data_IF_543365745252
#
_entry.id   IF_543365745252
#
_cell.length_a   1.000
_cell.length_b   1.000
_cell.length_c   1.000
_cell.angle_alpha   90.00
_cell.angle_beta   90.00
_cell.angle_gamma   90.00
#
_symmetry.space_group_name_H-M   'P 1'
#
loop_
_entity.id
_entity.type
_entity.pdbx_description
1 polymer ?
#
# COMPACT_ATOMS: atom_id res chain seq x y z
N UNK A 1 -11.03 -61.97 18.61
CA UNK A 1 -9.51 -62.22 18.04
C UNK A 1 -9.19 -61.37 16.68
N UNK A 2 -8.73 -60.13 16.77
CA UNK A 2 -7.92 -59.75 15.63
C UNK A 2 -8.10 -59.48 14.32
N UNK A 3 -8.82 -58.03 13.84
CA UNK A 3 -7.43 -57.63 13.48
C UNK A 3 -7.34 -57.89 11.81
N UNK A 4 -7.46 -57.05 10.79
CA UNK A 4 -6.40 -55.86 9.68
C UNK A 4 -7.19 -55.67 8.78
N UNK A 5 -8.22 -54.73 8.58
CA UNK A 5 -8.65 -54.16 7.03
C UNK A 5 -7.93 -52.47 7.94
N UNK A 6 -6.72 -52.09 7.38
CA UNK A 6 -6.66 -50.59 6.99
C UNK A 6 -4.83 -50.86 7.06
N UNK A 7 -4.67 -50.59 5.59
CA UNK A 7 -3.82 -49.84 5.11
C UNK A 7 -3.53 -50.18 3.77
N UNK A 8 -4.01 -49.02 3.44
CA UNK A 8 -3.75 -49.01 1.39
C UNK A 8 -4.19 -47.81 1.16
N UNK A 9 -4.45 -46.27 2.06
CA UNK A 9 -4.46 -45.20 1.45
C UNK A 9 -3.38 -43.98 2.47
N UNK A 10 -2.32 -44.47 2.39
CA UNK A 10 -1.52 -43.36 2.88
C UNK A 10 0.13 -43.61 2.22
N UNK A 11 -0.09 -42.82 1.13
CA UNK A 11 0.99 -42.77 0.47
C UNK A 11 0.65 -41.80 -0.72
N UNK A 12 -0.28 -40.81 -0.73
CA UNK A 12 0.05 -39.94 -1.95
C UNK A 12 -0.13 -38.34 -0.97
N UNK A 13 0.27 -37.89 0.04
CA UNK A 13 0.30 -36.69 1.01
C UNK A 13 1.76 -35.81 0.66
N UNK A 14 1.47 -34.52 -0.32
CA UNK A 14 2.41 -33.91 -0.24
C UNK A 14 4.19 -34.22 0.07
N UNK A 15 4.65 -34.62 -1.28
CA UNK A 15 6.21 -34.08 -1.66
C UNK A 15 6.06 -33.03 -2.79
N UNK A 16 5.40 -31.69 -1.88
CA UNK A 16 5.47 -30.14 -2.63
C UNK A 16 6.72 -30.02 -1.77
N UNK A 17 7.77 -29.78 -3.14
CA UNK A 17 8.88 -29.46 -3.09
C UNK A 17 9.49 -28.20 -2.29
N UNK A 18 10.36 -28.58 -0.84
CA UNK A 18 10.71 -27.31 -0.87
C UNK A 18 12.08 -27.29 -1.29
N UNK A 19 11.81 -27.48 -2.46
CA UNK A 19 12.79 -26.69 -3.27
C UNK A 19 12.84 -25.21 -2.75
N UNK A 20 13.78 -25.24 -2.01
CA UNK A 20 14.57 -23.36 -1.77
C UNK A 20 14.66 -22.61 -3.07
N UNK A 21 13.25 -21.89 -2.66
CA UNK A 21 13.31 -20.62 -3.55
C UNK A 21 14.75 -20.01 -3.74
N UNK A 22 16.02 -19.71 -4.45
CA UNK A 22 16.93 -19.40 -4.52
C UNK A 22 16.79 -17.93 -4.68
N UNK A 23 16.67 -17.32 -3.48
CA UNK A 23 16.39 -15.68 -3.21
C UNK A 23 17.82 -14.98 -3.89
N UNK A 24 18.49 -15.56 -4.54
CA UNK A 24 20.12 -14.85 -5.55
C UNK A 24 19.84 -15.37 -6.59
N UNK A 25 19.00 -16.38 -7.09
CA UNK A 25 18.94 -16.60 -8.59
C UNK A 25 19.12 -14.90 -9.27
N UNK A 26 19.70 -15.31 -10.36
CA UNK A 26 19.83 -13.46 -11.54
C UNK A 26 18.65 -13.68 -11.59
N UNK A 27 18.26 -12.48 -11.68
CA UNK A 27 16.69 -11.72 -12.57
C UNK A 27 17.06 -11.89 -13.42
N UNK A 28 16.13 -11.73 -14.63
CA UNK A 28 16.10 -10.83 -16.01
C UNK A 28 15.63 -9.59 -16.11
N UNK A 29 16.99 -9.07 -16.80
CA UNK A 29 16.52 -8.14 -17.55
C UNK A 29 16.90 -7.80 -18.78
N UNK A 30 17.14 -9.06 -19.55
CA UNK A 30 17.47 -9.22 -21.13
C UNK A 30 15.97 -9.17 -21.54
N UNK A 31 15.66 -8.25 -22.65
CA UNK A 31 14.10 -8.11 -22.74
C UNK A 31 14.50 -9.58 -24.65
N UNK A 32 15.15 -10.19 -24.56
CA UNK A 32 15.27 -11.81 -25.68
C UNK A 32 14.86 -12.27 -25.09
N UNK A 33 15.01 -12.28 -23.60
CA UNK A 33 14.31 -13.91 -22.45
C UNK A 33 12.83 -13.18 -21.73
N UNK A 34 12.61 -12.73 -22.19
CA UNK A 34 11.19 -12.61 -21.57
C UNK A 34 10.54 -13.84 -22.40
N UNK A 35 9.38 -14.32 -21.54
CA UNK A 35 8.95 -15.74 -21.98
C UNK A 35 7.59 -14.84 -23.05
N UNK A 36 6.77 -16.03 -23.58
CA UNK A 36 5.89 -15.77 -24.43
C UNK A 36 4.80 -15.96 -22.92
N UNK A 37 3.86 -14.62 -23.20
CA UNK A 37 2.31 -14.80 -22.16
C UNK A 37 1.42 -13.98 -22.77
N UNK A 38 0.45 -14.70 -22.66
CA UNK A 38 -1.18 -14.03 -22.98
C UNK A 38 -1.25 -13.01 -21.85
N UNK A 39 -1.85 -11.77 -22.57
CA UNK A 39 -2.66 -10.63 -21.92
C UNK A 39 -3.91 -10.77 -21.53
N UNK A 40 -4.17 -10.86 -20.02
CA UNK A 40 -5.81 -10.69 -19.95
C UNK A 40 -6.65 -10.07 -20.47
N UNK A 41 -7.59 -10.08 -21.21
CA UNK A 41 -8.55 -8.88 -21.38
C UNK A 41 -9.55 -8.97 -20.52
N UNK A 42 -8.66 -6.93 -20.31
CA UNK A 42 -9.49 -6.28 -19.09
C UNK A 42 -11.12 -6.08 -19.53
N UNK A 43 -11.30 -6.42 -20.94
CA UNK A 43 -12.82 -5.76 -21.13
C UNK A 43 -13.28 -7.81 -21.81
N UNK A 44 -13.17 -8.39 -20.52
CA UNK A 44 -13.63 -9.38 -20.79
C UNK A 44 -14.18 -9.90 -19.37
N UNK A 45 -15.05 -10.07 -18.76
CA UNK A 45 -15.88 -11.19 -17.81
C UNK A 45 -15.28 -12.60 -17.55
N UNK A 46 -15.40 -12.74 -16.37
CA UNK A 46 -14.77 -14.10 -15.95
C UNK A 46 -15.64 -15.35 -16.18
N UNK A 47 -17.12 -14.88 -17.13
CA UNK A 47 -17.71 -16.20 -17.98
C UNK A 47 -17.75 -15.72 -19.07
N UNK A 48 -16.63 -15.32 -19.86
CA UNK A 48 -15.97 -15.09 -21.26
C UNK A 48 -17.04 -13.96 -21.98
N UNK A 49 -18.07 -13.16 -21.37
CA UNK A 49 -18.71 -12.29 -21.99
C UNK A 49 -18.13 -11.01 -22.07
N UNK A 50 -17.75 -9.92 -23.06
CA UNK A 50 -17.07 -8.75 -23.64
C UNK A 50 -18.00 -7.95 -22.89
N UNK A 51 -17.03 -6.72 -22.06
CA UNK A 51 -17.77 -5.71 -21.61
C UNK A 51 -18.17 -4.68 -22.40
N UNK A 52 -19.38 -4.28 -22.96
CA UNK A 52 -19.18 -3.22 -23.82
C UNK A 52 -20.02 -2.05 -23.58
N UNK A 53 -19.69 -1.57 -21.90
CA UNK A 53 -20.52 -0.43 -21.81
C UNK A 53 -19.92 0.02 -20.09
N UNK A 54 -20.00 1.02 -19.68
CA UNK A 54 -19.56 1.96 -18.39
C UNK A 54 -20.10 1.08 -17.40
N UNK A 55 -21.69 0.70 -17.76
CA UNK A 55 -22.49 -0.27 -16.14
C UNK A 55 -22.37 -1.72 -16.22
N UNK A 56 -21.91 -2.59 -17.42
CA UNK A 56 -20.94 -3.42 -17.68
C UNK A 56 -19.36 -3.82 -16.88
N UNK A 57 -18.78 -2.71 -16.76
CA UNK A 57 -17.38 -2.26 -16.52
C UNK A 57 -17.78 -2.32 -14.67
N UNK A 58 -18.60 -1.28 -14.41
CA UNK A 58 -19.01 -1.06 -12.96
C UNK A 58 -19.65 -2.11 -11.82
N UNK A 59 -20.67 -2.86 -12.65
CA UNK A 59 -20.93 -3.86 -11.96
C UNK A 59 -20.58 -5.42 -11.99
N UNK A 60 -19.81 -5.88 -13.08
CA UNK A 60 -19.29 -7.09 -13.37
C UNK A 60 -18.07 -7.00 -13.40
N UNK A 61 -17.50 -6.79 -14.21
CA UNK A 61 -15.69 -6.56 -14.38
C UNK A 61 -15.30 -6.10 -13.38
N UNK A 62 -15.11 -5.01 -12.63
CA UNK A 62 -14.84 -4.47 -11.85
C UNK A 62 -14.98 -4.78 -10.52
N UNK A 63 -16.18 -5.39 -10.06
CA UNK A 63 -16.52 -6.09 -8.61
C UNK A 63 -15.23 -7.76 -8.62
N UNK A 64 -15.29 -7.97 -9.78
CA UNK A 64 -14.33 -9.24 -10.12
C UNK A 64 -13.19 -9.33 -10.23
N UNK A 65 -12.42 -8.21 -10.79
CA UNK A 65 -11.29 -7.83 -10.76
C UNK A 65 -10.67 -7.82 -9.58
N UNK A 66 -11.85 -6.52 -8.81
CA UNK A 66 -11.50 -6.19 -7.15
C UNK A 66 -11.36 -7.45 -6.40
N UNK A 67 -12.18 -8.28 -6.44
CA UNK A 67 -11.90 -9.68 -6.08
C UNK A 67 -11.13 -10.32 -6.28
N UNK A 68 -10.49 -10.60 -7.34
CA UNK A 68 -9.33 -11.28 -7.56
C UNK A 68 -7.63 -10.36 -6.97
N UNK A 69 -8.18 -9.60 -7.19
CA UNK A 69 -6.63 -8.73 -6.30
C UNK A 69 -6.56 -8.47 -4.91
N UNK A 70 -7.97 -8.64 -4.07
CA UNK A 70 -8.43 -8.97 -2.93
C UNK A 70 -7.98 -10.64 -2.25
N UNK A 71 -8.69 -11.62 -3.35
CA UNK A 71 -8.39 -13.17 -2.88
C UNK A 71 -6.91 -13.38 -3.19
N UNK A 72 -5.65 -12.44 -3.97
CA UNK A 72 -4.87 -13.72 -4.68
C UNK A 72 -3.84 -12.65 -4.59
N UNK A 73 -3.54 -11.69 -4.38
CA UNK A 73 -2.84 -10.59 -4.36
C UNK A 73 -2.70 -9.91 -3.32
N UNK A 74 -3.36 -8.71 -2.79
CA UNK A 74 -3.32 -7.88 -1.76
C UNK A 74 -3.72 -8.36 0.11
N UNK A 75 -5.28 -9.09 -0.63
CA UNK A 75 -5.88 -10.07 0.81
C UNK A 75 -6.69 -8.80 0.94
N UNK A 76 -7.73 -9.14 1.68
CA UNK A 76 -9.29 -8.97 1.97
C UNK A 76 -9.00 -8.09 2.91
N UNK A 77 -8.98 -6.51 2.79
CA UNK A 77 -9.19 -5.81 3.74
C UNK A 77 -10.23 -5.90 4.57
N UNK A 78 -9.97 -6.18 6.04
CA UNK A 78 -11.34 -6.10 7.19
C UNK A 78 -12.17 -4.84 6.95
N UNK A 79 -13.60 -5.56 6.99
CA UNK A 79 -14.49 -4.55 7.32
C UNK A 79 -15.55 -4.27 8.27
N UNK A 80 -15.80 -3.41 8.85
CA UNK A 80 -16.75 -3.47 9.89
C UNK A 80 -15.94 -3.43 11.56
N UNK A 81 -14.72 -2.87 11.22
CA UNK A 81 -13.55 -3.39 12.15
C UNK A 81 -13.69 -3.08 13.72
N UNK A 82 -14.49 -1.72 13.65
CA UNK A 82 -14.91 -1.25 14.72
C UNK A 82 -13.75 -0.28 15.33
N UNK A 83 -12.70 -0.30 14.25
CA UNK A 83 -11.75 0.41 15.26
C UNK A 83 -12.10 2.30 15.42
N UNK A 84 -11.70 2.70 16.21
CA UNK A 84 -12.30 4.19 16.57
C UNK A 84 -11.07 5.17 16.09
N UNK A 85 -10.72 6.04 15.19
CA UNK A 85 -9.78 6.80 15.27
C UNK A 85 -10.03 8.31 15.26
N UNK A 86 -9.71 9.16 16.86
CA UNK A 86 -9.39 10.41 17.24
C UNK A 86 -8.27 10.91 16.61
N UNK A 87 -8.12 12.32 16.45
CA UNK A 87 -7.37 13.08 16.33
C UNK A 87 -6.92 14.12 17.27
N UNK A 88 -5.78 14.30 17.30
CA UNK A 88 -5.13 15.19 18.08
C UNK A 88 -4.23 16.32 17.72
N UNK A 89 -4.55 17.70 17.48
CA UNK A 89 -3.74 18.63 17.05
C UNK A 89 -2.24 18.81 17.78
N UNK A 90 -1.32 18.24 17.59
CA UNK A 90 -0.23 18.78 18.54
C UNK A 90 0.45 19.62 18.35
N UNK A 91 1.15 20.35 17.34
CA UNK A 91 1.42 22.00 17.19
C UNK A 91 1.11 22.08 15.72
N UNK A 92 1.02 23.36 15.48
CA UNK A 92 0.61 24.02 14.52
C UNK A 92 1.83 25.45 14.16
N UNK A 93 2.12 25.79 12.76
CA UNK A 93 3.19 26.91 12.78
C UNK A 93 2.47 27.27 11.63
N UNK A 94 1.93 28.28 11.65
CA UNK A 94 1.85 29.42 10.46
C UNK A 94 2.45 29.65 9.51
N UNK A 95 4.32 30.11 10.18
CA UNK A 95 4.94 30.47 9.80
C UNK A 95 5.90 29.52 8.78
N UNK A 96 5.55 28.14 9.11
CA UNK A 96 6.45 26.82 7.90
C UNK A 96 6.50 27.33 6.83
N UNK A 97 7.79 27.08 6.49
CA UNK A 97 8.28 27.23 5.16
C UNK A 97 8.80 28.33 4.54
N UNK A 98 9.34 29.32 5.28
CA UNK A 98 9.08 30.40 5.34
C UNK A 98 8.23 31.57 5.09
N UNK A 99 7.17 31.09 5.94
CA UNK A 99 5.55 32.07 5.85
C UNK A 99 4.75 31.53 4.21
N UNK A 100 5.45 30.37 3.48
CA UNK A 100 4.41 29.83 2.74
C UNK A 100 3.62 29.18 3.03
N UNK A 101 3.33 28.43 3.86
CA UNK A 101 2.70 27.24 4.88
C UNK A 101 2.38 27.43 6.30
N UNK A 102 0.53 26.93 6.37
CA UNK A 102 0.61 26.20 7.98
C UNK A 102 0.88 25.20 7.77
N UNK A 103 1.70 24.67 8.58
CA UNK A 103 2.38 23.52 8.95
C UNK A 103 1.42 22.72 9.95
N UNK A 104 0.65 21.80 10.28
CA UNK A 104 -0.05 20.88 11.12
C UNK A 104 0.58 19.63 11.79
N UNK A 105 0.69 19.42 12.93
CA UNK A 105 1.36 17.76 13.37
C UNK A 105 0.14 16.98 13.75
N UNK A 106 -0.54 15.87 13.53
CA UNK A 106 -1.88 16.05 14.05
C UNK A 106 -1.30 14.29 14.08
N UNK A 107 -1.83 13.92 15.50
CA UNK A 107 -1.44 12.13 16.30
C UNK A 107 -3.07 11.62 16.12
N UNK A 108 -2.68 10.71 15.43
CA UNK A 108 -3.74 9.64 15.10
C UNK A 108 -4.19 8.65 15.95
N UNK A 109 -5.19 8.23 16.84
CA UNK A 109 -5.19 7.59 17.94
C UNK A 109 -6.06 6.66 17.81
N UNK A 110 -6.03 5.51 17.40
CA UNK A 110 -6.22 4.01 17.00
C UNK A 110 -6.73 3.46 18.07
N UNK A 111 -8.18 2.80 17.78
CA UNK A 111 -8.25 2.20 19.30
C UNK A 111 -9.42 0.67 18.68
N UNK A 112 -9.08 -0.39 18.83
CA UNK A 112 -9.60 -1.37 18.70
C UNK A 112 -10.59 -1.62 19.97
N UNK A 113 -12.03 -2.84 19.20
CA UNK A 113 -12.79 -3.22 19.90
C UNK A 113 -12.43 -4.13 21.11
N UNK A 114 -11.58 -4.42 21.07
CA UNK A 114 -10.37 -5.30 22.32
C UNK A 114 -9.67 -4.53 22.78
N UNK A 115 -9.54 -2.75 23.18
CA UNK A 115 -9.15 -2.24 24.07
C UNK A 115 -8.07 -1.81 23.71
N UNK A 116 -7.12 -2.44 22.12
CA UNK A 116 -5.84 -2.29 22.29
C UNK A 116 -5.60 -0.94 21.77
N UNK A 117 -4.50 -0.51 21.60
CA UNK A 117 -4.29 1.21 21.02
C UNK A 117 -3.34 1.19 20.01
N UNK A 118 -2.96 2.18 19.13
CA UNK A 118 -2.03 2.34 18.46
C UNK A 118 -1.75 3.59 18.12
N UNK A 119 -1.00 4.27 17.45
CA UNK A 119 -0.56 6.17 17.15
C UNK A 119 -0.16 6.01 16.32
N UNK A 120 -0.06 7.04 15.12
CA UNK A 120 0.67 7.83 14.27
C UNK A 120 0.83 9.31 13.86
N UNK A 121 1.64 9.38 13.51
CA UNK A 121 1.89 10.81 13.52
C UNK A 121 1.64 11.26 11.55
N UNK A 122 0.76 11.85 11.77
CA UNK A 122 0.61 13.26 10.16
C UNK A 122 1.28 14.65 10.44
N UNK A 123 2.01 14.86 9.41
CA UNK A 123 2.81 15.87 8.96
C UNK A 123 2.02 16.34 8.00
N UNK A 124 0.98 17.82 7.94
CA UNK A 124 0.41 18.25 6.85
C UNK A 124 0.93 19.76 6.62
N UNK A 125 1.32 20.18 5.34
CA UNK A 125 1.15 21.74 5.05
C UNK A 125 0.32 21.86 4.06
N UNK A 126 -0.13 23.54 4.42
CA UNK A 126 -1.32 23.96 3.69
C UNK A 126 -0.63 25.28 3.26
N UNK A 127 -0.90 25.91 2.03
CA UNK A 127 -0.16 26.88 1.13
C UNK A 127 -1.29 28.19 1.79
N UNK A 128 -0.73 28.95 2.56
CA UNK A 128 -0.95 30.66 3.22
C UNK A 128 -1.35 31.50 2.46
N UNK A 129 -1.11 31.64 0.99
CA UNK A 129 -1.60 32.19 0.05
C UNK A 129 -3.12 32.42 -1.09
N UNK A 130 -3.52 31.46 -0.69
CA UNK A 130 -4.53 30.94 -0.93
C UNK A 130 -6.50 30.94 -0.25
N UNK A 131 -7.09 31.45 -1.16
CA UNK A 131 -8.39 31.91 -0.48
C UNK A 131 -9.15 31.15 -0.89
N UNK A 132 -9.96 30.12 0.42
CA UNK A 132 -10.85 28.82 0.17
C UNK A 132 -9.89 27.77 0.26
N UNK A 133 -10.64 26.36 -0.29
CA UNK A 133 -9.92 25.31 -0.03
C UNK A 133 -9.19 24.75 -0.95
N UNK A 134 -7.82 24.10 -1.15
CA UNK A 134 -7.11 23.47 -1.80
C UNK A 134 -7.15 21.97 -1.94
N UNK A 135 -6.90 21.55 -2.80
CA UNK A 135 -5.89 20.33 -3.16
C UNK A 135 -4.99 19.58 -2.70
N UNK A 136 -5.16 18.29 -2.11
CA UNK A 136 -4.31 17.51 -1.41
C UNK A 136 -3.27 16.19 -1.80
N UNK A 137 -1.96 16.62 -1.94
CA UNK A 137 -1.63 15.46 -2.31
C UNK A 137 -1.18 14.21 -0.54
N UNK A 138 -1.30 13.35 -0.80
CA UNK A 138 -0.93 12.51 0.29
C UNK A 138 -0.17 11.48 0.02
N UNK A 139 1.31 11.19 0.82
CA UNK A 139 2.03 10.17 0.44
C UNK A 139 2.66 9.79 1.89
N UNK A 140 3.17 9.16 1.81
CA UNK A 140 3.53 8.39 3.06
C UNK A 140 5.55 8.38 2.85
N UNK A 141 6.00 8.75 4.02
CA UNK A 141 7.59 8.48 3.92
C UNK A 141 8.17 7.45 4.11
N UNK A 142 9.67 7.33 3.98
CA UNK A 142 10.29 5.85 4.80
C UNK A 142 10.54 5.80 5.97
N UNK A 143 11.36 7.28 6.52
CA UNK A 143 12.38 6.78 7.38
C UNK A 143 11.62 8.02 8.34
N UNK A 144 10.77 8.57 8.35
CA UNK A 144 9.80 9.84 9.46
C UNK A 144 9.76 10.89 8.32
N UNK A 145 8.91 11.49 9.41
CA UNK A 145 8.46 13.16 8.87
C UNK A 145 9.36 13.98 9.36
N UNK A 146 10.27 14.10 10.22
CA UNK A 146 11.52 14.86 10.31
C UNK A 146 12.60 14.75 8.89
N UNK A 147 12.40 13.42 8.53
CA UNK A 147 13.98 13.12 6.63
C UNK A 147 12.87 14.11 6.06
N UNK A 148 11.72 14.47 5.62
CA UNK A 148 10.92 15.02 4.88
C UNK A 148 11.41 16.56 4.28
N UNK A 149 11.83 17.51 5.68
CA UNK A 149 11.97 18.53 5.45
C UNK A 149 13.69 18.87 6.18
N UNK A 150 13.81 20.02 6.55
CA UNK A 150 14.95 20.48 7.57
C UNK A 150 14.43 21.44 8.56
N UNK A 151 13.32 22.05 8.21
CA UNK A 151 12.68 22.36 9.26
C UNK A 151 12.61 21.66 10.93
N UNK A 152 13.47 22.50 11.80
CA UNK A 152 13.57 21.96 13.43
C UNK A 152 11.92 21.36 14.15
N UNK A 153 11.25 22.20 13.46
CA UNK A 153 10.14 22.07 14.43
C UNK A 153 9.04 20.96 14.24
N UNK A 154 9.57 20.26 13.62
CA UNK A 154 8.89 18.82 12.83
C UNK A 154 9.32 17.59 13.80
N UNK A 155 8.28 17.13 14.11
CA UNK A 155 8.81 16.31 15.32
C UNK A 155 9.11 14.95 14.51
N UNK A 156 10.15 14.06 15.01
CA UNK A 156 10.44 12.94 14.55
C UNK A 156 8.86 11.85 14.35
N UNK A 157 9.03 11.05 13.58
CA UNK A 157 7.79 10.20 13.75
C UNK A 157 8.27 9.03 14.86
N UNK A 158 6.84 8.02 15.17
CA UNK A 158 6.80 7.60 16.49
C UNK A 158 7.63 6.28 16.63
N UNK A 159 7.46 5.68 15.01
CA UNK A 159 7.87 4.41 14.80
C UNK A 159 9.88 4.48 14.26
N UNK A 160 10.44 5.83 14.52
CA UNK A 160 11.47 5.68 14.64
C UNK A 160 12.72 4.85 15.50
N UNK A 161 12.38 5.02 16.98
CA UNK A 161 12.86 3.72 17.79
C UNK A 161 12.44 2.02 17.62
N UNK A 162 11.56 2.15 16.95
CA UNK A 162 11.22 0.70 16.64
C UNK A 162 12.23 0.16 15.57
N UNK A 163 12.33 1.12 14.83
CA UNK A 163 13.16 0.31 13.46
C UNK A 163 15.14 0.07 13.96
N UNK A 164 15.12 -0.99 13.31
CA UNK A 164 16.82 -1.71 13.48
C UNK A 164 17.79 -0.90 13.02
N UNK A 165 17.33 0.03 12.08
CA UNK A 165 18.76 0.87 11.55
C UNK A 165 18.81 2.65 11.70
N UNK A 166 17.59 2.79 12.82
CA UNK A 166 17.40 3.70 13.84
C UNK A 166 18.46 4.82 13.67
N UNK A 167 19.50 4.48 14.06
CA UNK A 167 20.86 5.30 14.12
C UNK A 167 21.70 5.75 12.70
N UNK A 168 21.05 5.16 11.90
CA UNK A 168 21.58 5.12 10.18
C UNK A 168 21.24 7.03 9.67
N UNK A 169 21.61 7.26 8.57
CA UNK A 169 21.76 8.56 8.65
C UNK A 169 20.58 8.43 7.53
N UNK A 170 20.05 7.35 7.00
CA UNK A 170 18.62 7.52 6.52
C UNK A 170 17.47 8.11 7.02
N UNK A 171 17.57 8.48 8.53
CA UNK A 171 17.09 8.63 9.77
C UNK A 171 16.79 10.16 10.18
N UNK A 172 18.56 10.99 9.29
CA UNK A 172 18.81 12.03 9.99
C UNK A 172 17.52 13.11 9.26
N UNK A 173 17.12 14.59 10.12
CA UNK A 173 16.08 15.13 9.51
C UNK A 173 17.03 15.78 8.22
N UNK A 174 15.92 16.03 7.55
CA UNK A 174 15.95 16.48 5.87
C UNK A 174 16.75 15.69 4.59
N UNK A 175 16.99 14.47 5.40
CA UNK A 175 18.25 13.39 4.29
C UNK A 175 17.10 12.76 3.21
N UNK A 176 15.80 13.05 3.31
CA UNK A 176 14.73 12.74 2.37
C UNK A 176 14.39 13.87 1.37
N UNK A 177 15.02 15.28 2.11
CA UNK A 177 13.97 16.59 1.61
C UNK A 177 14.02 16.29 -0.01
N UNK A 178 15.04 15.99 -0.88
CA UNK A 178 15.12 16.02 -2.48
C UNK A 178 13.74 15.02 -2.70
N UNK A 179 13.47 13.89 -2.37
CA UNK A 179 12.31 13.53 -2.38
C UNK A 179 10.84 14.01 -2.17
N UNK A 180 10.70 15.35 -1.30
CA UNK A 180 9.85 16.18 -1.11
C UNK A 180 9.73 17.80 -1.31
N UNK A 181 9.80 17.76 -2.62
CA UNK A 181 9.34 19.01 -3.10
C UNK A 181 8.06 19.71 -2.76
N UNK A 182 8.10 20.36 -1.32
CA UNK A 182 7.29 20.77 -0.95
C UNK A 182 6.99 22.27 -1.07
N UNK A 183 7.91 23.21 -1.43
CA UNK A 183 7.74 24.52 -2.03
C UNK A 183 6.65 24.68 -3.41
N UNK A 184 7.73 23.52 -3.82
CA UNK A 184 6.98 23.39 -5.32
C UNK A 184 5.64 23.26 -5.22
N UNK A 185 5.37 22.10 -4.47
CA UNK A 185 3.58 21.60 -4.81
C UNK A 185 2.66 22.99 -4.17
N UNK A 186 3.39 23.67 -2.62
CA UNK A 186 2.70 24.71 -1.94
C UNK A 186 2.23 26.02 -2.71
N UNK A 187 3.41 26.63 -3.80
CA UNK A 187 3.04 27.26 -4.76
C UNK A 187 2.66 27.31 -5.78
N UNK A 188 2.46 25.88 -6.40
CA UNK A 188 1.10 25.30 -7.28
C UNK A 188 -0.32 25.30 -6.41
N UNK A 189 -0.50 25.90 -5.25
CA UNK A 189 -1.24 25.57 -4.26
C UNK A 189 -2.03 24.63 -4.20
N UNK A 190 -0.59 22.82 -4.27
CA UNK A 190 -1.06 21.80 -3.40
C UNK A 190 -1.00 22.03 -2.01
N UNK A 191 -2.16 21.25 -0.78
CA UNK A 191 -1.39 20.84 0.29
C UNK A 191 -0.65 19.49 0.30
N UNK A 192 0.28 19.43 1.20
CA UNK A 192 0.64 18.20 1.19
C UNK A 192 0.48 17.60 2.96
N UNK A 193 0.17 16.28 2.84
CA UNK A 193 0.18 15.64 4.04
C UNK A 193 0.93 14.21 3.72
N UNK A 194 2.04 13.95 4.52
CA UNK A 194 2.86 12.79 5.02
C UNK A 194 2.69 12.09 6.21
N UNK A 195 3.15 10.70 6.07
CA UNK A 195 3.09 10.31 7.47
C UNK A 195 4.16 9.05 6.87
N UNK A 196 4.81 8.32 7.94
CA UNK A 196 5.83 7.67 8.17
C UNK A 196 5.02 6.32 8.06
N UNK A 197 5.06 5.25 7.30
CA UNK A 197 4.14 3.90 6.87
C UNK A 197 4.54 3.18 8.00
N UNK A 198 5.60 3.12 8.56
CA UNK A 198 5.83 2.47 10.18
C UNK A 198 5.17 2.88 10.96
N UNK A 199 4.50 3.86 11.22
CA UNK A 199 3.68 4.16 11.82
C UNK A 199 2.37 3.18 12.13
N UNK A 200 1.95 3.29 10.60
CA UNK A 200 0.83 1.79 10.49
C UNK A 200 0.89 0.97 10.44
N UNK A 201 1.78 0.38 9.78
CA UNK A 201 2.33 -1.17 10.02
C UNK A 201 4.41 -0.91 9.85
N UNK A 202 4.84 -1.50 11.05
CA UNK A 202 6.55 -1.41 10.42
C UNK A 202 6.57 -2.67 9.45
N UNK A 203 7.46 -2.00 8.16
CA UNK A 203 8.37 -2.99 7.45
C UNK A 203 8.98 -4.41 7.42
N UNK A 204 8.60 -4.98 8.29
CA UNK A 204 9.83 -6.34 8.48
C UNK A 204 8.83 -7.08 9.71
N UNK A 205 8.77 -8.40 9.39
CA UNK A 205 7.77 -9.55 9.75
C UNK A 205 7.56 -9.83 11.30
N UNK A 206 8.85 -9.55 11.76
CA UNK A 206 9.03 -9.49 13.02
C UNK A 206 8.48 -8.74 13.76
N UNK A 207 8.18 -7.06 13.26
CA UNK A 207 7.50 -6.25 14.18
C UNK A 207 6.14 -5.82 13.71
N UNK A 208 5.36 -6.54 13.15
CA UNK A 208 3.81 -6.74 12.45
C UNK A 208 2.95 -6.17 14.06
N UNK A 209 2.76 -6.65 14.90
CA UNK A 209 2.52 -6.62 16.48
C UNK A 209 2.81 -5.19 16.61
N UNK A 210 3.81 -4.38 16.48
CA UNK A 210 3.90 -2.97 17.04
C UNK A 210 3.19 -2.10 15.61
N UNK A 211 2.64 -2.95 15.38
CA UNK A 211 1.40 -1.61 13.83
C UNK A 211 0.12 -1.91 14.60
N UNK A 212 -0.94 -1.72 13.08
CA UNK A 212 -2.49 -1.36 13.57
C UNK A 212 -2.86 -2.61 13.52
N UNK A 213 -2.36 -3.83 13.09
CA UNK A 213 -3.01 -4.97 13.17
C UNK A 213 -3.39 -6.04 14.48
N UNK A 214 -2.89 -5.63 15.61
CA UNK A 214 -3.80 -6.33 16.38
C UNK A 214 -4.89 -5.73 17.22
N UNK A 215 -5.32 -4.33 16.61
CA UNK A 215 -6.23 -3.81 16.67
C UNK A 215 -7.75 -4.24 16.59
N UNK A 216 -7.55 -5.40 15.48
CA UNK A 216 -8.33 -6.00 14.43
C UNK A 216 -8.98 -7.00 14.96
N UNK A 217 -10.09 -7.61 15.52
CA UNK A 217 -10.76 -8.64 15.98
C UNK A 217 -10.55 -9.47 15.54
N UNK A 218 -9.96 -9.93 14.12
CA UNK A 218 -10.14 -10.83 14.21
C UNK A 218 -8.51 -11.09 13.27
N UNK A 219 -7.73 -10.16 14.06
CA UNK A 219 -5.81 -10.47 13.78
C UNK A 219 -5.81 -11.99 14.42
N UNK A 220 -4.89 -12.81 14.13
CA UNK A 220 -3.95 -13.96 14.12
C UNK A 220 -3.10 -13.66 13.94
N UNK A 221 -2.29 -13.79 14.76
CA UNK A 221 -0.78 -13.89 14.20
C UNK A 221 -0.58 -15.14 13.71
N UNK A 222 0.69 -15.48 12.78
CA UNK A 222 0.89 -15.71 11.63
C UNK A 222 -0.53 -16.72 11.58
N UNK A 223 -1.29 -16.27 10.86
CA UNK A 223 -2.10 -16.40 10.20
C UNK A 223 -1.96 -17.04 9.08
N UNK A 224 -2.52 -18.37 8.51
CA UNK A 224 -2.50 -19.28 6.69
C UNK A 224 -3.56 -18.72 6.39
N UNK A 225 -4.45 -17.78 7.02
CA UNK A 225 -5.64 -17.43 5.50
C UNK A 225 -4.82 -17.01 4.39
N UNK A 226 -5.39 -17.56 3.34
CA UNK A 226 -4.72 -17.66 1.85
C UNK A 226 -4.81 -16.11 1.33
N UNK A 227 -5.99 -15.50 2.18
CA UNK A 227 -6.40 -14.16 1.63
C UNK A 227 -6.45 -13.04 2.42
N UNK A 228 -5.38 -13.32 3.59
CA UNK A 228 -5.33 -12.16 4.83
C UNK A 228 -4.28 -11.36 4.09
N UNK A 229 -4.57 -10.02 4.36
CA UNK A 229 -4.30 -8.88 3.76
C UNK A 229 -2.94 -8.75 4.21
N UNK A 230 -1.93 -8.74 3.03
CA UNK A 230 -0.50 -8.02 3.32
C UNK A 230 -0.15 -6.75 4.42
N UNK A 231 0.80 -6.40 4.43
CA UNK A 231 0.64 -5.38 4.80
C UNK A 231 1.01 -3.74 4.08
N UNK A 232 0.90 -4.68 2.58
CA UNK A 232 0.41 -3.60 1.62
C UNK A 232 -1.26 -2.75 1.38
N UNK A 233 -1.77 -4.00 1.99
CA UNK A 233 -3.12 -3.54 2.27
C UNK A 233 -3.34 -2.91 3.73
N UNK A 234 -2.72 -3.02 4.46
CA UNK A 234 -2.57 -2.16 5.61
C UNK A 234 -2.28 -1.06 5.28
N UNK A 235 -1.15 -0.91 4.50
CA UNK A 235 -0.81 0.57 4.27
C UNK A 235 -1.94 1.13 3.44
N UNK A 236 -2.47 0.86 2.88
CA UNK A 236 -3.30 1.13 1.89
C UNK A 236 -4.60 1.94 2.81
N UNK A 237 -5.10 1.01 3.85
CA UNK A 237 -6.15 1.23 4.63
C UNK A 237 -5.54 2.62 5.51
N UNK A 238 -4.53 2.53 5.96
CA UNK A 238 -3.92 3.40 6.32
C UNK A 238 -4.37 4.61 5.41
N UNK A 239 -3.95 5.00 4.06
CA UNK A 239 -4.13 6.32 3.44
C UNK A 239 -5.51 6.74 3.40
N UNK A 240 -6.24 5.31 3.93
CA UNK A 240 -8.00 5.77 3.73
C UNK A 240 -8.48 6.68 5.32
N UNK A 241 -7.37 6.33 6.02
CA UNK A 241 -7.72 6.89 7.56
C UNK A 241 -7.14 8.24 7.36
N UNK A 242 -6.03 8.63 6.94
CA UNK A 242 -5.58 10.14 6.61
C UNK A 242 -6.63 10.75 5.66
N UNK A 243 -7.52 10.24 4.81
CA UNK A 243 -8.67 10.49 3.83
C UNK A 243 -9.53 10.77 4.76
N UNK A 244 -9.96 10.44 5.69
CA UNK A 244 -11.04 10.79 6.75
C UNK A 244 -10.78 11.57 7.89
N UNK A 245 -9.44 12.10 8.00
CA UNK A 245 -9.48 12.77 8.72
C UNK A 245 -9.23 14.68 7.79
N UNK A 246 -8.81 14.54 6.55
CA UNK A 246 -8.46 15.41 5.62
C UNK A 246 -9.97 15.78 5.46
N UNK A 247 -10.91 15.31 4.96
CA UNK A 247 -12.70 15.48 4.85
C UNK A 247 -12.89 16.87 6.26
N UNK A 248 -12.19 16.33 7.12
CA UNK A 248 -12.58 17.23 8.51
C UNK A 248 -11.71 18.55 8.78
N UNK A 249 -10.92 18.77 7.47
CA UNK A 249 -9.69 19.59 7.65
C UNK A 249 -10.39 21.05 6.57
N UNK A 250 -10.69 21.89 7.25
CA UNK A 250 -11.80 23.21 6.26
C UNK A 250 -11.42 24.08 5.68
N UNK A 251 -9.82 23.87 5.35
CA UNK A 251 -9.30 24.62 4.06
C UNK A 251 -8.70 23.44 2.93
N UNK A 252 -9.14 22.36 3.49
CA UNK A 252 -8.73 21.14 1.99
C UNK A 252 -9.95 20.80 1.58
N UNK A 253 -9.92 20.27 0.03
CA UNK A 253 -11.15 20.23 -0.85
C UNK A 253 -10.98 18.53 -0.79
N UNK A 254 -12.16 17.92 0.03
CA UNK A 254 -12.80 16.66 -0.63
C UNK A 254 -12.62 16.03 -1.28
N UNK A 255 -12.75 16.53 -2.18
CA UNK A 255 -13.29 16.39 -3.64
C UNK A 255 -11.81 16.31 -4.46
N UNK A 256 -10.86 16.56 -4.25
CA UNK A 256 -9.49 16.67 -4.51
C UNK A 256 -8.15 16.33 -4.24
N UNK A 257 -8.62 14.74 -3.22
CA UNK A 257 -7.40 14.23 -3.02
C UNK A 257 -6.45 13.41 -3.53
N UNK A 258 -4.84 13.85 -3.64
CA UNK A 258 -4.29 12.67 -4.64
C UNK A 258 -3.71 11.78 -3.83
N UNK A 259 -3.61 10.47 -3.74
CA UNK A 259 -2.80 9.19 -3.33
C UNK A 259 -1.39 9.28 -4.13
N UNK A 260 0.09 9.42 -3.84
CA UNK A 260 0.82 8.79 -4.22
C UNK A 260 1.49 8.35 -3.71
N UNK A 261 2.76 7.63 -4.13
CA UNK A 261 3.57 6.66 -2.93
C UNK A 261 4.39 6.24 -4.16
N UNK A 262 6.02 6.01 -3.95
CA UNK A 262 7.26 5.63 -4.26
C UNK A 262 7.43 3.88 -4.13
N UNK A 263 7.96 3.17 -5.06
CA UNK A 263 8.35 1.85 -4.78
C UNK A 263 7.65 1.30 -3.98
N UNK A 264 7.70 0.32 -3.73
CA UNK A 264 6.46 -0.48 -2.32
C UNK A 264 5.54 0.31 -2.07
N UNK A 265 5.70 1.89 -1.63
CA UNK A 265 4.49 2.90 -1.74
C UNK A 265 3.69 2.87 -2.76
N UNK A 266 4.56 3.21 -3.90
CA UNK A 266 3.99 2.93 -5.26
C UNK A 266 2.82 2.04 -5.49
N UNK A 267 3.06 0.95 -4.95
CA UNK A 267 2.17 -0.49 -4.55
C UNK A 267 0.69 0.09 -3.95
N UNK A 268 1.27 0.23 -2.37
CA UNK A 268 0.00 1.00 -1.92
C UNK A 268 -0.65 1.81 -2.51
N UNK A 269 -0.19 3.28 -2.99
CA UNK A 269 -0.87 4.09 -3.39
C UNK A 269 -1.95 3.66 -4.74
N UNK A 270 -1.36 2.29 -5.58
CA UNK A 270 -2.36 2.36 -6.25
C UNK A 270 -3.48 1.34 -5.58
N UNK A 271 -3.06 0.49 -4.46
CA UNK A 271 -4.03 -0.03 -3.86
C UNK A 271 -5.06 0.51 -3.41
N UNK A 272 -4.29 1.57 -2.74
CA UNK A 272 -5.16 2.76 -1.76
C UNK A 272 -6.40 3.31 -2.74
N UNK A 273 -5.59 3.51 -3.85
CA UNK A 273 -6.75 4.31 -4.64
C UNK A 273 -7.85 3.57 -5.60
N UNK A 274 -7.64 2.31 -5.36
CA UNK A 274 -8.28 1.24 -6.23
C UNK A 274 -9.84 1.12 -5.27
N UNK A 275 -9.08 0.78 -3.98
CA UNK A 275 -10.26 0.87 -2.63
C UNK A 275 -11.23 1.75 -2.46
N UNK A 276 -10.23 3.12 -2.19
CA UNK A 276 -10.95 4.15 -1.98
C UNK A 276 -11.03 5.40 -3.07
N UNK A 277 -12.20 5.40 -3.81
CA UNK A 277 -12.69 6.54 -4.51
C UNK A 277 -12.39 8.12 -4.28
N UNK A 278 -12.22 8.32 -2.86
CA UNK A 278 -11.94 9.69 -2.78
C UNK A 278 -10.65 10.38 -2.88
N UNK A 279 -9.66 9.50 -3.15
CA UNK A 279 -8.40 9.91 -4.03
C UNK A 279 -8.87 9.71 -5.52
N UNK A 280 -9.10 11.36 -5.96
CA UNK A 280 -9.05 11.51 -7.63
C UNK A 280 -7.86 11.25 -8.34
N UNK A 281 -6.99 11.47 -7.95
CA UNK A 281 -5.73 10.78 -8.98
C UNK A 281 -4.88 10.24 -7.92
N UNK A 282 -4.20 8.89 -8.87
CA UNK A 282 -3.52 7.85 -8.24
C UNK A 282 -2.24 7.96 -9.27
N UNK A 283 -0.90 8.75 -8.17
CA UNK A 283 0.29 8.56 -8.53
C UNK A 283 1.35 7.60 -8.45
N UNK A 284 1.55 6.79 -9.09
CA UNK A 284 2.59 5.19 -8.58
C UNK A 284 4.06 5.74 -9.50
N UNK A 285 4.99 6.23 -8.54
CA UNK A 285 6.09 6.04 -8.85
C UNK A 285 7.30 4.84 -8.62
N UNK A 286 7.71 4.39 -9.83
CA UNK A 286 8.45 3.16 -9.80
C UNK A 286 8.13 2.17 -9.24
N UNK A 287 6.68 1.48 -9.09
CA UNK A 287 6.37 0.39 -8.39
C UNK A 287 6.55 -0.72 -8.54
N UNK A 288 7.19 -0.91 -9.58
CA UNK A 288 7.98 -2.29 -10.37
C UNK A 288 6.43 -3.36 -9.79
N UNK A 289 7.43 -4.44 -9.55
CA UNK A 289 6.61 -5.88 -9.24
C UNK A 289 5.42 -5.78 -8.20
N UNK A 290 4.47 -6.53 -8.49
CA UNK A 290 3.24 -6.19 -7.20
C UNK A 290 2.74 -4.85 -7.50
N UNK A 291 3.33 -3.85 -8.37
CA UNK A 291 2.77 -2.51 -8.33
C UNK A 291 1.85 -2.30 -9.65
N UNK A 292 2.32 -1.52 -10.57
CA UNK A 292 2.34 -1.01 -11.99
C UNK A 292 3.46 -2.00 -13.51
N UNK A 293 4.18 -2.77 -12.80
CA UNK A 293 4.60 -3.40 -13.92
C UNK A 293 3.80 -4.85 -13.97
N UNK A 294 4.01 -5.27 -15.42
CA UNK A 294 3.44 -7.04 -15.60
C UNK A 294 4.04 -7.88 -15.22
N UNK A 295 3.78 -8.54 -14.12
CA UNK A 295 3.97 -9.39 -13.82
C UNK A 295 4.26 -10.60 -14.58
N UNK A 296 3.51 -11.25 -15.40
CA UNK A 296 3.29 -11.60 -16.66
C UNK A 296 4.91 -11.87 -17.85
N UNK A 297 5.59 -10.33 -17.27
CA UNK A 297 6.98 -10.70 -17.81
C UNK A 297 8.13 -11.03 -17.63
N UNK A 298 8.18 -11.21 -16.10
CA UNK A 298 9.05 -11.84 -15.34
C UNK A 298 10.76 -11.41 -15.74
N UNK A 299 10.05 -10.25 -15.84
CA UNK A 299 11.54 -9.13 -15.54
C UNK A 299 11.81 -7.63 -14.41
N UNK A 300 13.02 -8.17 -14.12
CA UNK A 300 13.92 -7.56 -12.55
C UNK A 300 13.13 -8.64 -11.56
N UNK A 301 12.85 -7.92 -10.17
CA UNK A 301 11.94 -8.19 -9.42
C UNK A 301 10.73 -8.93 -10.11
N UNK A 302 10.51 -10.51 -9.55
CA UNK A 302 9.48 -11.35 -10.19
C UNK A 302 8.36 -11.48 -8.80
N UNK A 303 7.45 -12.74 -8.98
CA UNK A 303 6.75 -13.22 -8.08
C UNK A 303 7.45 -14.06 -6.74
N UNK A 304 7.98 -14.60 -6.97
CA UNK A 304 9.08 -15.72 -6.38
C UNK A 304 10.15 -14.88 -5.58
N UNK A 305 10.63 -13.56 -6.16
CA UNK A 305 11.41 -12.89 -5.46
C UNK A 305 10.90 -12.15 -4.16
N UNK A 306 10.00 -11.55 -4.66
CA UNK A 306 9.36 -10.84 -3.88
C UNK A 306 8.51 -11.21 -2.48
N UNK A 307 7.58 -12.30 -2.76
CA UNK A 307 7.13 -13.20 -1.51
C UNK A 307 8.14 -13.98 -0.89
N UNK A 308 9.68 -14.22 -1.43
CA UNK A 308 10.48 -14.75 -0.86
C UNK A 308 11.57 -13.76 -0.02
N UNK A 309 11.53 -12.61 -0.19
CA UNK A 309 11.68 -11.30 0.59
C UNK A 309 11.01 -10.20 1.47
N UNK A 310 9.79 -10.16 1.20
CA UNK A 310 9.16 -9.33 1.57
C UNK A 310 7.54 -10.54 1.70
N UNK A 311 8.21 -11.45 2.67
CA UNK A 311 6.63 -12.58 2.84
C UNK A 311 5.56 -11.72 3.64
N UNK A 312 5.44 -10.68 4.25
CA UNK A 312 4.56 -9.87 4.74
C UNK A 312 3.99 -8.82 3.78
N UNK A 313 4.42 -8.72 2.27
CA UNK A 313 3.58 -7.36 1.80
C UNK A 313 2.64 -7.91 0.78
N UNK A 314 2.13 -9.14 0.77
CA UNK A 314 0.99 -9.74 0.45
C UNK A 314 -0.08 -10.80 0.81
N UNK A 315 -1.15 -11.05 0.45
CA UNK A 315 -1.34 -12.16 1.07
C UNK A 315 -0.77 -13.35 0.76
N UNK A 316 -0.99 -14.63 1.41
CA UNK A 316 -0.18 -15.92 1.15
C UNK A 316 -0.88 -16.47 -0.04
N UNK A 317 -1.99 -16.12 -0.70
CA UNK A 317 -2.14 -17.01 -1.81
C UNK A 317 -1.62 -16.67 -2.95
N UNK A 318 -1.00 -15.00 -2.74
CA UNK A 318 0.07 -14.52 -4.34
C UNK A 318 1.62 -16.00 -4.50
N UNK A 319 1.45 -16.89 -3.30
CA UNK A 319 3.34 -17.23 -3.40
C UNK A 319 2.74 -18.38 -4.24
N UNK A 320 1.74 -18.64 -4.03
CA UNK A 320 1.63 -19.94 -5.29
C UNK A 320 1.27 -19.54 -6.91
N UNK A 321 1.41 -17.93 -7.05
CA UNK A 321 1.87 -17.81 -8.73
C UNK A 321 3.90 -17.53 -8.24
N UNK A 322 4.23 -17.88 -7.24
CA UNK A 322 6.05 -17.84 -7.54
C UNK A 322 6.41 -19.11 -8.15
N UNK A 323 7.33 -18.44 -9.32
CA UNK A 323 8.01 -19.14 -10.88
C UNK A 323 6.63 -19.60 -11.33
N UNK A 324 5.33 -19.05 -11.24
CA UNK A 324 4.28 -19.24 -11.92
C UNK A 324 3.47 -18.54 -12.75
N UNK A 325 4.16 -16.91 -13.06
CA UNK A 325 3.38 -16.15 -13.25
C UNK A 325 2.63 -15.68 -14.34
N UNK A 326 2.31 -17.30 -15.03
CA UNK A 326 0.86 -17.66 -16.31
C UNK A 326 0.32 -17.71 -16.02
N UNK A 327 -0.25 -18.49 -14.50
CA UNK A 327 -1.13 -18.71 -14.35
C UNK A 327 -1.87 -17.79 -13.47
N UNK A 328 -1.53 -16.27 -13.07
CA UNK A 328 -2.29 -15.46 -12.48
C UNK A 328 -3.58 -15.00 -13.13
N UNK A 329 -4.56 -14.82 -12.68
CA UNK A 329 -5.82 -14.78 -13.60
C UNK A 329 -6.41 -13.27 -14.13
N UNK A 330 -5.00 -12.37 -13.53
CA UNK A 330 -5.61 -11.04 -14.27
C UNK A 330 -3.68 -11.21 -14.23
N UNK A 331 -3.65 -9.42 -14.70
CA UNK A 331 -1.96 -9.11 -14.39
C UNK A 331 -2.34 -7.68 -14.06
N UNK A 332 -1.06 -6.34 -13.85
CA UNK A 332 -1.17 -5.88 -13.01
C UNK A 332 -2.30 -4.59 -14.26
N UNK A 333 -2.28 -4.47 -15.37
CA UNK A 333 -2.45 -3.30 -16.19
C UNK A 333 -4.06 -3.24 -15.84
N UNK A 334 -4.53 -4.66 -15.22
CA UNK A 334 -6.31 -4.92 -14.64
C UNK A 334 -6.19 -3.85 -13.46
N UNK A 335 -5.29 -3.87 -12.79
CA UNK A 335 -4.68 -2.88 -11.90
C UNK A 335 -5.24 -1.34 -12.01
N UNK A 336 -4.45 -1.14 -13.19
CA UNK A 336 -4.54 0.13 -13.35
C UNK A 336 -5.74 0.87 -13.28
N UNK A 337 -6.35 -0.47 -14.98
CA UNK A 337 -7.71 0.23 -15.02
C UNK A 337 -8.59 -0.06 -13.88
N UNK A 338 -8.85 -0.96 -12.60
CA UNK A 338 -9.61 -0.21 -11.87
C UNK A 338 -9.46 0.76 -10.88
N UNK A 339 -8.87 2.23 -11.23
CA UNK A 339 -8.61 3.33 -10.85
C UNK A 339 -9.73 3.88 -11.74
N UNK A 340 -9.82 3.52 -13.12
CA UNK A 340 -11.15 4.32 -13.90
C UNK A 340 -12.29 4.34 -13.69
N UNK A 341 -13.28 5.64 -13.49
CA UNK A 341 -12.77 6.78 -14.79
C UNK A 341 -11.82 7.72 -13.82
N UNK A 342 -10.89 7.46 -12.75
CA UNK A 342 -10.20 8.38 -12.07
C UNK A 342 -8.79 8.17 -13.12
N UNK A 343 -8.17 9.22 -12.65
CA UNK A 343 -6.72 9.42 -13.23
C UNK A 343 -5.70 8.44 -12.58
N UNK A 344 -4.87 8.14 -13.08
CA UNK A 344 -3.50 7.38 -12.78
C UNK A 344 -2.55 7.63 -13.46
N UNK A 345 -1.46 7.87 -12.54
CA UNK A 345 -0.03 8.77 -13.15
C UNK A 345 0.83 7.09 -12.62
N UNK A 346 1.87 6.91 -13.88
CA UNK A 346 2.92 5.42 -13.76
C UNK A 346 3.90 6.67 -14.16
N UNK A 347 4.96 5.93 -13.40
CA UNK A 347 6.69 6.63 -13.91
C UNK A 347 7.01 5.00 -13.26
N UNK A 348 8.81 5.74 -14.39
CA UNK A 348 9.61 4.64 -14.33
C UNK A 348 11.06 5.40 -14.36
N UNK A 349 12.31 4.54 -13.91
CA UNK A 349 13.77 5.12 -13.77
C UNK A 349 14.49 4.14 -14.54
#
# INVERSE_FOLDING_TARGET
MMKRVKFLLLAFVMAASMAGQNRNAPVNYDESKVPAFDVPDVLTCEDGRAVKSVRQWERRRKPELLRMFSEQEYGVTPQHTGIKVEHELLASNPGAMGGLATQKQVLFKFKGRNGKTHQALLLLYIPNGINGRVPVIVSYNFHGNQTTTFEEDVMPSLSKDLMKDKGSESWLRGEQASRWSYELALRRGYAVATMNYHDICPDSPELLAYGVLPLFPDYKENSRDENEWGTIGVWAWGYSRIADYLEKEKKIDKGRMIVLGHSRLGKTSLWAGVQDKRFKVVISNDSGCGGAAMAKRVVGENVARITANFPHWFCPAFNEYSENEEALPFDQHELLALVAPRHVYVASA
#
